data_IF_279779180457
#
_entry.id   IF_279779180457
#
_cell.length_a   1.000
_cell.length_b   1.000
_cell.length_c   1.000
_cell.angle_alpha   90.00
_cell.angle_beta   90.00
_cell.angle_gamma   90.00
#
_symmetry.space_group_name_H-M   'P 1'
#
loop_
_entity.id
_entity.type
_entity.pdbx_description
1 polymer ?
#
# COMPACT_ATOMS: atom_id res chain seq x y z
N UNK A 1 -3.78 -17.65 12.62
CA UNK A 1 -3.78 -16.47 12.11
C UNK A 1 -4.95 -16.02 11.20
N UNK A 2 -5.36 -15.05 11.73
CA UNK A 2 -6.75 -14.42 11.04
C UNK A 2 -6.30 -13.56 9.54
N UNK A 3 -7.49 -14.52 8.44
CA UNK A 3 -6.95 -13.89 7.28
C UNK A 3 -7.53 -12.50 6.62
N UNK A 4 -7.19 -11.40 6.40
CA UNK A 4 -7.52 -10.27 5.78
C UNK A 4 -8.27 -10.44 4.70
N UNK A 5 -7.12 -10.64 3.51
CA UNK A 5 -7.55 -11.06 2.04
C UNK A 5 -7.54 -12.20 1.56
N UNK A 6 -8.30 -13.57 0.87
CA UNK A 6 -7.87 -14.67 0.41
C UNK A 6 -8.73 -14.50 -1.08
N UNK A 7 -7.61 -14.44 -1.77
CA UNK A 7 -7.99 -14.65 -3.29
C UNK A 7 -7.97 -16.13 -3.86
N UNK A 8 -8.77 -16.62 -4.97
CA UNK A 8 -8.85 -17.95 -4.88
C UNK A 8 -9.23 -17.69 -6.75
N UNK A 9 -8.70 -18.38 -7.18
CA UNK A 9 -8.52 -18.63 -8.92
C UNK A 9 -8.97 -17.32 -9.60
N UNK A 10 -8.42 -16.58 -9.24
CA UNK A 10 -8.82 -14.57 -9.85
C UNK A 10 -8.82 -14.96 -11.42
N UNK A 11 -9.70 -14.28 -12.26
CA UNK A 11 -9.64 -14.33 -13.70
C UNK A 11 -9.87 -13.23 -13.99
N UNK A 12 -9.58 -12.23 -14.56
CA UNK A 12 -9.73 -10.92 -14.68
C UNK A 12 -9.37 -10.61 -16.68
N UNK A 13 -9.99 -9.90 -17.27
CA UNK A 13 -9.93 -10.06 -18.63
C UNK A 13 -10.36 -8.10 -19.05
N UNK A 14 -9.54 -7.33 -19.20
CA UNK A 14 -9.82 -5.93 -19.51
C UNK A 14 -10.62 -6.07 -20.95
N UNK A 15 -11.55 -5.55 -21.61
CA UNK A 15 -12.73 -5.74 -22.49
C UNK A 15 -12.22 -5.16 -24.08
N UNK A 16 -10.38 -4.45 -24.11
CA UNK A 16 -9.69 -4.98 -24.94
C UNK A 16 -8.74 -5.89 -25.00
N UNK A 17 -8.90 -7.27 -24.29
CA UNK A 17 -8.53 -8.22 -24.79
C UNK A 17 -7.45 -8.81 -23.72
N UNK A 18 -6.90 -8.39 -23.12
CA UNK A 18 -5.73 -8.47 -22.20
C UNK A 18 -6.03 -9.02 -20.89
N UNK A 19 -5.68 -10.09 -20.53
CA UNK A 19 -5.74 -11.27 -19.56
C UNK A 19 -5.12 -10.39 -18.90
N UNK A 20 -5.26 -9.83 -17.55
CA UNK A 20 -4.83 -9.86 -16.55
C UNK A 20 -4.40 -10.70 -15.38
N UNK A 21 -5.40 -11.60 -15.13
CA UNK A 21 -4.92 -12.05 -14.19
C UNK A 21 -5.65 -13.47 -15.17
N UNK A 22 -5.05 -14.62 -14.87
CA UNK A 22 -5.56 -16.15 -15.19
C UNK A 22 -5.30 -17.10 -14.22
N UNK A 23 -6.03 -17.66 -13.26
CA UNK A 23 -5.61 -18.40 -11.82
C UNK A 23 -4.50 -18.20 -11.43
N UNK A 24 -4.88 -16.24 -10.64
CA UNK A 24 -4.48 -16.00 -9.67
C UNK A 24 -4.24 -16.31 -8.19
N UNK A 25 -3.81 -16.87 -7.24
CA UNK A 25 -4.01 -16.71 -6.09
C UNK A 25 -3.25 -16.14 -4.94
N UNK A 26 -3.35 -15.69 -3.83
CA UNK A 26 -3.00 -14.64 -2.64
C UNK A 26 -3.61 -14.51 -1.67
N UNK A 27 -3.01 -14.71 -0.50
CA UNK A 27 -3.52 -14.75 1.16
C UNK A 27 -2.63 -13.40 1.83
N UNK A 28 -3.56 -12.69 2.47
CA UNK A 28 -3.00 -11.87 3.11
C UNK A 28 -3.19 -11.68 4.35
N UNK A 29 -2.74 -12.35 5.17
CA UNK A 29 -2.76 -12.15 7.03
C UNK A 29 -3.40 -10.57 7.87
N UNK A 30 -4.01 -11.04 8.42
CA UNK A 30 -4.61 -9.75 9.30
C UNK A 30 -3.48 -9.17 10.06
N UNK A 31 -3.29 -7.59 10.18
CA UNK A 31 -2.35 -6.94 10.62
C UNK A 31 -1.05 -6.82 9.91
N UNK A 32 -0.82 -7.25 9.25
CA UNK A 32 0.74 -7.49 7.98
C UNK A 32 0.57 -6.09 7.34
N UNK A 33 1.54 -5.75 7.45
CA UNK A 33 2.25 -4.52 5.63
C UNK A 33 2.73 -5.68 5.30
N UNK A 34 1.96 -5.58 4.07
CA UNK A 34 2.35 -6.21 2.53
C UNK A 34 3.01 -4.96 1.53
N UNK A 35 3.98 -4.84 0.74
CA UNK A 35 3.98 -4.80 -0.11
C UNK A 35 4.10 -5.73 -1.71
N UNK A 36 3.16 -4.77 -2.48
CA UNK A 36 2.53 -4.94 -3.52
C UNK A 36 4.14 -4.83 -4.56
N UNK A 37 4.57 -5.53 -5.56
CA UNK A 37 5.95 -4.68 -5.99
C UNK A 37 5.47 -5.52 -7.85
N UNK A 38 6.25 -4.71 -8.87
CA UNK A 38 5.98 -5.69 -9.97
C UNK A 38 6.08 -4.23 -11.23
N UNK A 39 6.73 -4.40 -12.46
CA UNK A 39 6.96 -3.36 -13.35
C UNK A 39 5.49 -2.65 -13.65
N UNK A 40 5.34 -1.39 -14.49
CA UNK A 40 4.17 -0.98 -14.82
C UNK A 40 2.87 -2.09 -15.52
N UNK A 41 2.07 -2.31 -15.59
CA UNK A 41 1.58 -2.46 -16.24
C UNK A 41 1.10 -4.17 -16.04
N UNK A 42 1.94 -4.75 -14.64
CA UNK A 42 1.72 -5.83 -14.22
C UNK A 42 0.42 -6.58 -13.23
N UNK A 43 -0.18 -5.46 -13.21
CA UNK A 43 -1.54 -5.70 -12.89
C UNK A 43 -2.06 -5.33 -11.49
N UNK A 44 -0.88 -4.46 -10.76
CA UNK A 44 -1.26 -4.05 -9.21
C UNK A 44 -2.23 -3.62 -8.95
N UNK A 45 -2.86 -2.71 -9.58
CA UNK A 45 -4.08 -1.38 -9.79
C UNK A 45 -5.33 -1.98 -9.97
N UNK A 46 -4.69 -2.94 -10.47
CA UNK A 46 -6.37 -3.67 -11.49
C UNK A 46 -6.20 -4.76 -10.19
N UNK A 47 -5.24 -5.57 -8.96
CA UNK A 47 -5.53 -6.59 -8.30
C UNK A 47 -6.12 -5.40 -7.16
N UNK A 48 -5.98 -4.28 -6.88
CA UNK A 48 -6.63 -3.51 -5.87
C UNK A 48 -8.20 -2.65 -5.76
N UNK A 49 -8.53 -2.62 -7.61
CA UNK A 49 -9.72 -2.49 -8.08
C UNK A 49 -10.19 -3.57 -7.82
N UNK A 50 -9.77 -4.70 -7.91
CA UNK A 50 -10.83 -6.19 -8.09
C UNK A 50 -11.01 -6.32 -6.30
N UNK A 51 -10.20 -5.77 -5.43
CA UNK A 51 -10.45 -6.11 -4.35
C UNK A 51 -11.59 -5.17 -3.48
N UNK A 52 -11.40 -4.02 -3.63
CA UNK A 52 -12.38 -2.88 -3.78
C UNK A 52 -13.84 -3.27 -4.58
N UNK A 53 -13.76 -4.06 -4.97
CA UNK A 53 -14.85 -4.35 -6.15
C UNK A 53 -15.50 -3.20 -7.33
N UNK A 54 -14.25 -2.26 -7.48
CA UNK A 54 -14.75 -1.22 -8.65
C UNK A 54 -14.70 -1.35 -9.64
N UNK A 55 -14.12 -3.02 -10.06
CA UNK A 55 -14.57 -3.54 -11.25
C UNK A 55 -14.67 -5.06 -10.72
N UNK A 56 -15.68 -5.80 -11.35
CA UNK A 56 -15.82 -7.32 -11.21
C UNK A 56 -14.72 -8.22 -12.02
N UNK A 57 -14.32 -9.77 -11.29
CA UNK A 57 -13.76 -10.60 -11.74
C UNK A 57 -14.78 -10.98 -13.22
N UNK A 58 -14.15 -12.02 -13.83
CA UNK A 58 -14.64 -13.21 -14.76
C UNK A 58 -14.41 -14.46 -13.87
N UNK A 59 -13.90 -14.65 -12.60
CA UNK A 59 -13.37 -16.20 -12.53
C UNK A 59 -13.08 -16.03 -10.88
N UNK A 60 -13.48 -16.34 -10.22
CA UNK A 60 -12.76 -16.79 -8.72
C UNK A 60 -13.40 -16.20 -7.62
N UNK A 61 -12.88 -16.13 -6.52
CA UNK A 61 -13.18 -15.50 -5.69
C UNK A 61 -12.43 -14.81 -4.64
N UNK A 62 -12.86 -13.40 -4.17
CA UNK A 62 -12.28 -12.74 -2.96
C UNK A 62 -12.67 -12.51 -1.58
N UNK A 63 -12.58 -12.66 -0.57
CA UNK A 63 -13.18 -12.69 0.19
C UNK A 63 -12.44 -11.65 1.43
N UNK A 64 -13.00 -10.94 2.21
CA UNK A 64 -12.45 -9.96 2.72
C UNK A 64 -12.88 -10.00 4.78
N UNK A 65 -12.17 -10.38 5.01
CA UNK A 65 -12.43 -10.99 6.88
C UNK A 65 -13.37 -12.17 6.77
N UNK A 66 -13.47 -12.93 5.87
CA UNK A 66 -14.72 -14.09 5.75
C UNK A 66 -15.93 -13.66 4.93
N UNK A 67 -15.99 -12.61 4.25
CA UNK A 67 -16.95 -11.79 3.65
C UNK A 67 -16.80 -11.83 2.51
N UNK A 68 -17.55 -12.63 1.64
CA UNK A 68 -16.64 -12.89 0.38
C UNK A 68 -17.46 -12.06 -0.98
N UNK A 69 -16.66 -11.10 -1.22
CA UNK A 69 -17.06 -9.66 -2.55
C UNK A 69 -17.96 -10.46 -3.59
N UNK A 70 -19.34 -9.91 -3.32
CA UNK A 70 -20.44 -9.99 -4.52
C UNK A 70 -21.01 -8.61 -4.25
N UNK A 71 -22.06 -8.30 -5.60
CA UNK A 71 -22.44 -7.58 -5.60
C UNK A 71 -23.83 -7.05 -4.09
N UNK A 72 -23.97 -8.10 -3.33
CA UNK A 72 -25.04 -7.89 -1.70
C UNK A 72 -24.21 -7.34 -0.82
N UNK A 73 -22.89 -7.59 -0.83
CA UNK A 73 -21.77 -7.10 0.21
C UNK A 73 -20.61 -6.53 -0.47
N UNK A 74 -20.61 -6.05 -1.44
CA UNK A 74 -20.07 -5.09 -1.31
C UNK A 74 -19.78 -3.85 -0.87
N UNK A 75 -20.52 -3.28 -0.68
CA UNK A 75 -20.83 -2.04 0.48
C UNK A 75 -19.87 -2.40 1.89
N UNK A 76 -20.56 -3.74 2.60
CA UNK A 76 -19.57 -3.97 3.48
C UNK A 76 -18.36 -4.03 3.88
N UNK A 77 -17.96 -4.04 2.33
CA UNK A 77 -16.61 -5.27 2.28
C UNK A 77 -15.88 -3.85 2.42
N UNK A 78 -16.34 -2.72 1.57
CA UNK A 78 -15.93 -1.56 1.42
C UNK A 78 -15.59 -1.05 2.03
N UNK A 79 -16.22 -0.92 3.65
CA UNK A 79 -16.53 -0.08 4.59
C UNK A 79 -15.30 -1.05 5.56
N UNK A 80 -14.55 -1.99 5.41
CA UNK A 80 -13.32 -2.34 5.96
C UNK A 80 -11.79 -1.84 5.48
N UNK A 81 -12.10 -1.62 4.22
CA UNK A 81 -11.13 -1.43 3.44
C UNK A 81 -10.73 0.70 2.89
N UNK A 82 -9.94 1.03 3.33
CA UNK A 82 -9.68 2.46 2.98
C UNK A 82 -8.45 2.03 1.63
N UNK A 83 -8.70 2.76 1.00
CA UNK A 83 -7.71 3.41 -0.50
C UNK A 83 -7.26 4.72 -0.26
N UNK A 84 -5.79 4.81 -1.06
CA UNK A 84 -4.98 6.16 -0.94
C UNK A 84 -4.70 5.60 -2.10
N UNK A 85 -4.93 6.76 -3.36
CA UNK A 85 -4.65 6.76 -4.97
C UNK A 85 -3.65 7.71 -4.91
N UNK A 86 -2.93 7.11 -6.03
CA UNK A 86 -1.38 8.10 -6.57
C UNK A 86 -1.73 8.94 -6.67
N UNK A 87 -2.28 9.80 -7.04
CA UNK A 87 -2.61 11.34 -7.68
C UNK A 87 -3.23 11.75 -6.66
N UNK A 88 -2.53 12.79 -5.65
CA UNK A 88 -3.46 13.28 -4.69
C UNK A 88 -3.71 15.14 -5.18
N UNK A 89 -3.79 15.31 -6.45
CA UNK A 89 -5.25 16.51 -6.80
C UNK A 89 -6.20 15.83 -6.78
N UNK A 90 -6.31 14.74 -7.39
CA UNK A 90 -8.04 13.94 -8.04
C UNK A 90 -8.62 13.31 -6.93
N UNK A 91 -8.24 13.38 -5.59
CA UNK A 91 -9.06 12.92 -4.70
C UNK A 91 -10.32 13.64 -3.69
N UNK A 92 -9.45 14.82 -3.86
CA UNK A 92 -10.11 16.09 -2.52
C UNK A 92 -11.55 16.36 -3.33
N UNK A 93 -12.82 16.11 -2.79
CA UNK A 93 -13.85 16.75 -2.90
C UNK A 93 -14.13 18.37 -1.92
N UNK A 94 -13.65 18.14 -0.81
CA UNK A 94 -13.89 19.09 0.34
C UNK A 94 -13.60 20.33 0.21
N UNK A 95 -14.14 21.39 0.44
CA UNK A 95 -13.71 23.02 0.14
C UNK A 95 -12.98 23.06 1.01
N UNK A 96 -12.39 22.82 2.23
CA UNK A 96 -11.28 22.85 3.23
C UNK A 96 -10.81 21.00 3.56
N UNK A 97 -9.94 21.42 4.19
CA UNK A 97 -9.17 20.20 4.63
C UNK A 97 -10.27 19.26 5.56
N UNK A 98 -10.56 19.91 6.62
CA UNK A 98 -11.81 19.51 7.53
C UNK A 98 -12.97 18.68 6.47
N UNK A 99 -13.82 19.90 5.87
CA UNK A 99 -14.94 19.00 5.09
C UNK A 99 -14.08 17.58 4.13
N UNK A 100 -13.28 17.33 3.35
CA UNK A 100 -12.58 16.60 2.74
C UNK A 100 -12.60 15.40 3.94
N UNK A 101 -11.97 15.52 4.79
CA UNK A 101 -12.22 14.63 6.25
C UNK A 101 -13.27 13.95 6.39
N UNK A 102 -14.47 14.84 6.46
CA UNK A 102 -15.38 14.96 7.36
C UNK A 102 -16.56 14.02 5.87
N UNK A 103 -16.33 14.29 4.49
CA UNK A 103 -17.01 13.27 3.60
C UNK A 103 -17.34 12.08 3.58
N UNK A 104 -16.03 11.49 3.98
CA UNK A 104 -16.66 9.87 4.38
C UNK A 104 -17.43 10.08 5.60
N UNK A 105 -16.86 10.01 6.20
CA UNK A 105 -18.09 10.25 8.24
C UNK A 105 -19.21 10.57 7.20
N UNK A 106 -19.71 11.79 6.38
CA UNK A 106 -20.86 11.93 6.04
C UNK A 106 -21.62 10.78 5.25
N UNK A 107 -20.72 10.19 4.54
CA UNK A 107 -21.56 8.66 3.98
C UNK A 107 -21.64 8.00 4.78
N UNK A 108 -21.60 7.84 5.74
CA UNK A 108 -21.53 7.05 6.86
C UNK A 108 -23.18 7.20 7.91
N UNK A 109 -23.30 8.47 7.23
CA UNK A 109 -24.22 9.07 7.87
C UNK A 109 -24.23 9.69 9.71
N UNK A 110 -22.39 9.82 10.20
CA UNK A 110 -22.49 9.99 11.13
C UNK A 110 -22.93 11.77 11.55
N UNK A 111 -23.55 11.48 13.19
CA UNK A 111 -24.42 12.60 13.51
C UNK A 111 -23.01 13.67 13.26
N UNK A 112 -23.42 15.34 13.14
CA UNK A 112 -22.52 16.29 12.91
C UNK A 112 -22.00 16.90 14.24
N UNK A 113 -22.69 16.31 15.27
CA UNK A 113 -21.97 16.51 16.22
C UNK A 113 -20.36 15.86 17.26
N UNK A 114 -20.58 14.48 16.13
CA UNK A 114 -19.62 13.55 16.92
C UNK A 114 -18.45 13.67 15.61
N UNK A 115 -18.78 13.97 14.69
CA UNK A 115 -17.16 14.34 13.54
C UNK A 115 -16.54 15.30 13.91
N UNK A 116 -16.51 16.43 14.60
CA UNK A 116 -15.31 17.43 15.03
C UNK A 116 -14.22 16.40 15.80
N UNK A 117 -14.89 15.66 16.31
CA UNK A 117 -13.67 14.91 17.47
C UNK A 117 -13.21 13.35 16.40
N UNK A 118 -13.55 12.92 15.83
CA UNK A 118 -13.03 12.14 14.99
C UNK A 118 -12.18 12.62 13.17
N UNK A 119 -12.70 13.91 13.03
CA UNK A 119 -11.79 14.38 12.26
C UNK A 119 -10.92 15.14 12.47
N UNK A 120 -10.35 15.57 13.96
CA UNK A 120 -9.57 16.20 15.33
C UNK A 120 -8.28 14.79 15.19
N UNK A 121 -9.12 13.72 15.53
CA UNK A 121 -8.44 12.76 15.65
C UNK A 121 -7.27 11.96 14.60
N UNK A 122 -8.33 12.35 13.46
CA UNK A 122 -7.82 11.58 12.11
C UNK A 122 -6.19 12.35 11.84
N UNK A 123 -6.68 13.59 11.67
CA UNK A 123 -5.61 15.19 11.55
C UNK A 123 -4.43 14.86 12.13
N UNK A 124 -4.37 14.50 13.22
CA UNK A 124 -3.24 14.64 14.44
C UNK A 124 -2.78 13.32 14.26
N UNK A 125 -3.46 11.87 14.15
CA UNK A 125 -2.22 11.01 13.99
C UNK A 125 -1.59 11.35 12.58
N UNK A 126 -2.16 11.97 11.25
CA UNK A 126 -0.90 12.42 9.97
C UNK A 126 -0.37 13.50 10.26
N UNK A 127 -0.19 14.34 11.39
CA UNK A 127 0.65 15.10 11.91
C UNK A 127 -0.19 16.22 10.68
N UNK A 128 -1.44 17.06 10.69
CA UNK A 128 -1.86 17.91 9.70
C UNK A 128 -3.09 18.73 10.63
N UNK A 129 -2.84 18.19 11.67
CA UNK A 129 -4.21 19.58 12.33
C UNK A 129 -4.41 21.15 12.38
N UNK A 130 -2.64 21.57 12.00
CA UNK A 130 -2.55 22.84 12.14
C UNK A 130 -3.05 23.18 10.67
N UNK A 131 -3.87 22.39 9.74
CA UNK A 131 -3.86 22.89 7.92
C UNK A 131 -5.52 22.52 7.87
N UNK A 132 -6.30 22.18 9.63
CA UNK A 132 -7.29 21.54 9.25
C UNK A 132 -8.48 22.56 8.62
N UNK A 133 -8.52 24.16 8.52
CA UNK A 133 -9.08 25.34 7.71
C UNK A 133 -8.55 25.49 6.29
N UNK A 134 -7.50 24.38 5.70
CA UNK A 134 -6.90 25.56 4.49
C UNK A 134 -7.60 24.47 3.51
N UNK A 135 -7.26 24.97 2.44
CA UNK A 135 -7.90 24.49 1.12
C UNK A 135 -6.92 24.01 0.69
N UNK A 136 -7.43 22.13 0.11
CA UNK A 136 -6.25 21.65 -0.39
C UNK A 136 -5.58 21.78 -1.69
N UNK A 137 -6.01 22.78 -2.50
CA UNK A 137 -5.13 23.09 -3.28
C UNK A 137 -3.69 24.61 -3.14
N UNK A 138 -3.84 24.52 -1.64
CA UNK A 138 -2.97 25.50 -1.16
C UNK A 138 -1.49 24.35 -0.18
N UNK A 139 -2.11 23.04 -0.19
CA UNK A 139 -1.29 21.88 0.50
C UNK A 139 0.08 21.50 -0.71
N UNK A 140 1.57 21.50 -0.14
CA UNK A 140 1.93 20.36 -0.77
C UNK A 140 1.55 18.73 -1.50
N UNK A 141 2.09 18.25 -2.35
CA UNK A 141 1.86 16.88 -2.68
C UNK A 141 1.93 15.61 -1.43
N UNK A 142 2.85 15.79 -0.81
CA UNK A 142 3.02 14.99 0.44
C UNK A 142 1.89 15.32 1.88
N UNK A 143 1.67 16.80 1.87
CA UNK A 143 0.62 17.26 2.54
C UNK A 143 -1.11 16.71 2.40
N UNK A 144 -1.08 16.60 0.90
CA UNK A 144 -2.64 16.16 0.50
C UNK A 144 -2.11 14.24 0.18
N UNK A 145 -1.58 13.77 0.41
CA UNK A 145 -1.47 12.21 0.56
C UNK A 145 -1.68 12.38 1.81
N UNK A 146 -0.90 12.88 3.02
CA UNK A 146 -1.06 12.84 4.21
C UNK A 146 -3.20 12.97 4.65
N UNK A 147 -3.60 14.07 4.17
CA UNK A 147 -4.91 14.37 4.51
C UNK A 147 -5.61 13.51 3.28
N UNK A 148 -5.66 13.11 2.59
CA UNK A 148 -5.92 11.30 2.17
C UNK A 148 -5.84 10.29 2.64
N UNK A 149 -5.43 10.07 3.77
CA UNK A 149 -4.56 9.04 4.11
C UNK A 149 -5.41 9.34 5.76
N UNK A 150 -5.99 10.61 6.33
CA UNK A 150 -6.72 10.88 7.82
C UNK A 150 -8.13 10.81 7.40
N UNK A 151 -8.53 11.43 5.69
CA UNK A 151 -9.76 10.83 5.47
C UNK A 151 -10.33 9.54 5.14
N UNK A 152 -9.37 8.81 4.73
CA UNK A 152 -9.44 7.06 4.71
C UNK A 152 -9.54 6.43 6.27
N UNK A 153 -8.78 6.90 7.15
CA UNK A 153 -8.12 6.82 8.60
C UNK A 153 -9.88 7.25 9.90
N UNK A 154 -10.64 8.36 9.54
CA UNK A 154 -11.59 8.86 9.83
C UNK A 154 -12.52 7.12 9.78
N UNK A 155 -12.49 6.72 8.94
CA UNK A 155 -13.65 6.17 8.58
C UNK A 155 -13.22 4.64 9.59
N UNK A 156 -12.21 4.48 10.23
CA UNK A 156 -11.89 3.35 11.00
C UNK A 156 -11.34 1.86 10.54
N UNK A 157 -11.31 1.65 8.93
CA UNK A 157 -11.18 0.63 8.26
C UNK A 157 -10.06 0.02 8.87
N UNK A 158 -10.12 -1.59 8.48
CA UNK A 158 -8.82 -2.91 8.77
C UNK A 158 -7.64 -2.96 8.53
N UNK A 159 -8.34 -2.63 7.02
CA UNK A 159 -7.33 -1.93 6.05
C UNK A 159 -7.19 -1.02 4.83
N UNK A 160 -5.77 -0.74 4.97
CA UNK A 160 -5.80 0.43 3.63
C UNK A 160 -4.56 -0.06 2.89
N UNK A 161 -5.26 0.24 1.78
CA UNK A 161 -4.01 -0.03 0.21
C UNK A 161 -3.80 1.35 0.17
N UNK A 162 -2.42 1.83 -0.44
CA UNK A 162 -2.04 2.64 -0.69
C UNK A 162 -1.35 2.52 -2.46
N UNK A 163 -1.98 3.32 -3.51
CA UNK A 163 -1.49 2.50 -4.86
C UNK A 163 -0.51 3.73 -5.65
N UNK A 164 0.51 3.52 -5.26
CA UNK A 164 1.90 4.34 -5.56
C UNK A 164 1.52 5.98 -5.54
N UNK A 165 0.76 5.73 -4.12
CA UNK A 165 0.66 7.13 -3.16
C UNK A 165 1.94 8.00 -2.89
N UNK A 166 2.80 7.47 -2.98
CA UNK A 166 4.12 8.32 -2.87
C UNK A 166 5.10 8.43 -3.96
N UNK A 167 4.63 8.27 -5.42
CA UNK A 167 4.99 7.99 -6.83
C UNK A 167 5.53 9.78 -7.13
N UNK A 168 4.01 10.55 -7.23
CA UNK A 168 4.53 12.07 -7.52
C UNK A 168 4.93 12.91 -6.76
N UNK A 169 5.64 12.41 -5.56
CA UNK A 169 5.80 13.09 -4.56
C UNK A 169 7.41 13.59 -4.44
N UNK A 170 7.82 14.71 -3.89
CA UNK A 170 9.44 15.33 -3.98
C UNK A 170 9.98 14.39 -2.60
N UNK A 171 10.84 13.84 -2.64
CA UNK A 171 12.00 13.01 -1.73
C UNK A 171 11.60 14.09 -0.19
N UNK A 172 11.29 14.46 0.24
CA UNK A 172 10.99 14.88 1.77
C UNK A 172 9.41 14.71 1.88
N UNK A 173 8.42 15.00 1.24
CA UNK A 173 7.09 14.58 1.02
C UNK A 173 7.11 13.11 1.22
N UNK A 174 7.86 12.24 0.49
CA UNK A 174 7.56 10.52 0.56
C UNK A 174 8.42 10.59 1.77
N UNK A 175 9.73 10.67 2.36
CA UNK A 175 9.52 10.29 3.60
C UNK A 175 8.65 10.52 4.61
N UNK A 176 8.02 12.00 4.77
CA UNK A 176 6.94 12.32 5.19
C UNK A 176 6.02 11.50 5.55
N UNK A 177 5.12 11.06 4.55
CA UNK A 177 4.02 9.95 3.96
C UNK A 177 4.83 8.65 4.75
N UNK A 178 6.06 8.26 4.27
CA UNK A 178 6.51 7.08 4.75
C UNK A 178 6.69 6.86 6.20
N UNK A 179 6.79 8.16 7.13
CA UNK A 179 7.00 7.79 8.55
C UNK A 179 6.11 7.82 9.07
N UNK A 180 4.78 8.85 8.60
CA UNK A 180 3.55 8.47 8.87
C UNK A 180 2.80 7.10 8.52
N UNK A 181 3.01 6.26 7.80
CA UNK A 181 2.82 4.75 7.54
C UNK A 181 3.26 3.68 8.46
N UNK A 182 4.11 4.04 8.77
CA UNK A 182 5.17 3.74 10.33
C UNK A 182 5.06 3.60 11.44
N UNK A 183 4.52 4.85 11.68
CA UNK A 183 3.83 5.27 13.13
C UNK A 183 2.50 4.93 12.97
N UNK A 184 1.73 4.49 12.30
CA UNK A 184 0.21 4.02 11.89
C UNK A 184 0.30 2.67 12.29
N UNK A 185 1.55 2.09 11.74
CA UNK A 185 2.26 0.11 12.10
C UNK A 185 2.05 0.26 13.31
N UNK A 186 2.97 1.05 13.82
CA UNK A 186 3.42 1.21 15.54
C UNK A 186 2.44 1.49 16.23
N UNK A 187 1.44 1.78 15.85
CA UNK A 187 -0.12 2.56 16.87
C UNK A 187 -1.03 1.74 16.83
N UNK A 188 -1.31 1.36 15.58
CA UNK A 188 -2.32 0.08 15.51
C UNK A 188 -1.76 -1.16 15.49
N UNK A 189 -0.60 -1.54 15.19
CA UNK A 189 0.07 -2.97 15.29
C UNK A 189 -0.97 -4.03 14.16
N UNK A 190 -1.19 -4.97 15.38
CA UNK A 190 -2.25 -6.02 14.39
C UNK A 190 -3.98 -5.69 14.32
N UNK A 191 -3.99 -4.84 14.31
CA UNK A 191 -5.53 -4.01 13.87
C UNK A 191 -5.89 -3.39 13.04
N UNK A 192 -4.40 -2.74 12.04
CA UNK A 192 -4.47 -1.91 10.88
C UNK A 192 -3.25 -3.42 10.32
N UNK A 193 -4.23 -3.92 8.98
CA UNK A 193 -3.47 -3.90 7.45
C UNK A 193 -3.49 -3.06 6.96
N UNK A 194 -1.54 -3.25 6.08
CA UNK A 194 -1.33 -2.14 5.16
C UNK A 194 -0.68 -3.01 4.16
N UNK A 195 -1.50 -2.29 2.83
CA UNK A 195 -1.32 -2.94 1.54
C UNK A 195 -0.63 -1.95 0.95
N UNK A 196 1.09 -1.72 0.58
CA UNK A 196 1.38 -0.94 -0.63
C UNK A 196 1.61 -1.04 -1.66
N UNK A 197 1.39 -0.79 -3.01
CA UNK A 197 1.44 -0.59 -4.46
C UNK A 197 2.55 0.27 -4.32
N UNK A 198 3.82 0.12 -4.41
CA UNK A 198 5.16 0.49 -5.06
C UNK A 198 5.91 0.03 -6.02
N UNK A 199 6.66 0.50 -6.69
CA UNK A 199 7.99 0.28 -7.74
C UNK A 199 8.94 0.99 -6.44
N UNK A 200 9.02 1.51 -5.40
CA UNK A 200 10.00 1.85 -4.91
C UNK A 200 10.57 0.79 -4.17
N UNK A 201 11.70 -0.44 -4.14
CA UNK A 201 12.00 -0.83 -3.21
C UNK A 201 12.46 -0.87 -1.82
N UNK A 202 12.47 0.60 -1.62
CA UNK A 202 13.34 1.40 -0.11
C UNK A 202 11.73 1.19 0.49
N UNK A 203 10.52 1.12 -0.30
CA UNK A 203 9.43 1.44 0.39
C UNK A 203 9.05 -0.09 0.59
N UNK A 204 9.48 -0.81 -0.43
CA UNK A 204 8.96 -2.59 0.09
C UNK A 204 9.83 -2.76 1.24
N UNK A 205 10.58 -2.62 1.03
CA UNK A 205 11.87 -2.78 2.49
C UNK A 205 11.00 -2.99 3.99
N UNK A 206 10.48 -1.76 3.87
CA UNK A 206 9.42 -1.57 5.36
C UNK A 206 8.26 -2.54 5.39
N UNK A 207 7.79 -2.88 4.44
CA UNK A 207 7.00 -4.40 4.99
C UNK A 207 7.19 -5.09 5.48
N UNK A 208 6.08 -5.88 6.27
CA UNK A 208 6.39 -7.18 6.46
C UNK A 208 6.88 -8.42 5.87
N UNK A 209 6.38 -8.19 4.44
CA UNK A 209 6.07 -9.29 3.40
C UNK A 209 6.07 -8.52 1.92
N UNK A 210 6.93 -9.09 1.41
CA UNK A 210 7.02 -8.53 -0.39
C UNK A 210 6.11 -9.58 -1.12
N UNK A 211 5.25 -9.51 -1.94
CA UNK A 211 4.98 -10.13 -2.88
C UNK A 211 5.15 -9.48 -4.35
N UNK A 212 6.05 -10.11 -5.45
CA UNK A 212 6.69 -9.86 -6.68
C UNK A 212 4.96 -10.29 -7.69
N UNK A 213 4.34 -9.27 -8.26
CA UNK A 213 3.59 -10.03 -9.34
C UNK A 213 4.39 -9.38 -10.43
N UNK A 214 4.06 -10.40 -11.81
CA UNK A 214 4.34 -9.98 -13.00
C UNK A 214 3.59 -10.42 -14.29
N UNK A 215 3.27 -9.67 -14.95
CA UNK A 215 2.53 -10.57 -15.83
C UNK A 215 1.14 -10.56 -15.06
N UNK A 216 0.58 -10.62 -14.30
CA UNK A 216 -0.76 -11.33 -13.58
C UNK A 216 -0.23 -12.93 -12.80
N UNK A 217 0.62 -12.97 -12.33
CA UNK A 217 1.34 -13.83 -11.88
C UNK A 217 2.21 -13.48 -10.79
N UNK A 218 2.05 -14.14 -9.51
CA UNK A 218 2.45 -14.20 -8.25
C UNK A 218 4.12 -15.11 -8.77
N UNK A 219 5.03 -13.90 -8.24
CA UNK A 219 6.66 -14.40 -9.12
C UNK A 219 7.83 -14.90 -7.99
N UNK A 220 7.28 -14.06 -6.94
CA UNK A 220 7.67 -14.28 -5.52
C UNK A 220 6.90 -13.73 -4.33
N UNK A 221 7.16 -14.56 -3.21
CA UNK A 221 6.44 -14.10 -2.08
C UNK A 221 6.82 -14.21 -0.78
N UNK A 222 7.19 -13.51 0.14
CA UNK A 222 8.72 -13.77 1.45
C UNK A 222 8.85 -12.47 1.95
N UNK A 223 9.64 -12.61 3.01
CA UNK A 223 10.06 -11.55 3.59
C UNK A 223 10.94 -10.79 2.66
N UNK A 224 10.84 -9.55 3.03
CA UNK A 224 12.01 -8.23 2.11
C UNK A 224 13.28 -8.77 1.51
N UNK A 225 14.03 -9.36 3.06
CA UNK A 225 15.19 -9.62 2.67
C UNK A 225 15.46 -11.09 1.87
N UNK A 226 14.26 -11.96 2.02
CA UNK A 226 14.17 -13.27 0.71
C UNK A 226 14.26 -13.17 -0.42
N UNK A 227 13.11 -11.98 -0.46
CA UNK A 227 12.72 -11.65 -1.87
C UNK A 227 14.26 -11.22 -2.67
N UNK A 228 14.21 -9.68 -1.91
CA UNK A 228 15.51 -8.95 -3.11
C UNK A 228 16.71 -9.51 -2.55
N UNK A 229 16.88 -10.86 -1.99
CA UNK A 229 18.23 -11.82 -2.09
C UNK A 229 18.23 -12.71 -3.68
N UNK A 230 16.87 -12.80 -4.24
CA UNK A 230 16.74 -13.35 -5.39
C UNK A 230 16.63 -12.34 -6.55
N UNK A 231 18.35 -12.10 -7.17
CA UNK A 231 18.75 -10.81 -7.60
C UNK A 231 18.26 -11.28 -8.99
N UNK A 232 18.99 -12.68 -9.48
CA UNK A 232 18.58 -13.15 -10.96
C UNK A 232 16.93 -12.97 -11.08
N UNK A 233 16.04 -13.27 -10.55
CA UNK A 233 14.76 -13.86 -10.48
C UNK A 233 13.99 -12.39 -10.79
N UNK A 234 14.71 -11.45 -10.01
CA UNK A 234 13.81 -9.74 -9.92
C UNK A 234 14.32 -8.96 -10.95
N UNK A 235 15.62 -9.17 -11.81
CA UNK A 235 16.16 -8.69 -12.56
C UNK A 235 15.74 -9.27 -13.80
N UNK A 236 15.16 -10.86 -14.30
CA UNK A 236 14.36 -11.08 -15.40
C UNK A 236 13.05 -10.66 -15.47
N UNK A 237 12.72 -10.43 -14.36
CA UNK A 237 11.17 -9.96 -14.17
C UNK A 237 10.92 -8.12 -14.67
N UNK A 238 12.05 -7.73 -14.54
CA UNK A 238 12.46 -6.21 -14.98
C UNK A 238 12.17 -5.50 -13.95
N UNK A 239 12.46 -5.77 -12.56
CA UNK A 239 12.52 -5.02 -11.39
C UNK A 239 13.86 -4.47 -11.10
N UNK A 240 14.16 -3.37 -10.61
CA UNK A 240 15.64 -2.94 -10.29
C UNK A 240 15.24 -3.45 -8.23
N UNK A 241 16.59 -3.23 -8.26
CA UNK A 241 16.99 -3.52 -6.77
C UNK A 241 17.21 -2.60 -5.99
N UNK A 242 16.86 -2.55 -4.46
CA UNK A 242 17.61 -1.52 -3.42
C UNK A 242 19.26 -1.29 -3.99
N UNK A 243 19.97 -0.28 -3.96
CA UNK A 243 20.76 0.49 -3.87
C UNK A 243 22.17 -0.66 -3.77
N UNK A 244 21.66 -0.85 -2.25
CA UNK A 244 22.66 -1.76 -1.35
C UNK A 244 22.64 -3.56 -1.71
N UNK A 245 21.50 -3.65 -2.35
CA UNK A 245 21.28 -4.94 -2.93
C UNK A 245 22.17 -4.85 -4.82
N UNK A 246 22.24 -4.02 -5.43
CA UNK A 246 23.24 -3.31 -6.39
C UNK A 246 24.49 -3.57 -6.08
N UNK A 247 25.04 -2.94 -5.19
CA UNK A 247 26.27 -3.01 -4.49
C UNK A 247 27.00 -4.54 -4.18
N UNK A 248 25.76 -4.82 -3.28
CA UNK A 248 26.07 -6.23 -3.05
C UNK A 248 26.67 -6.87 -4.13
N UNK A 249 26.30 -7.02 -5.23
CA UNK A 249 25.89 -7.88 -6.78
C UNK A 249 27.24 -7.46 -7.24
N UNK A 250 27.86 -6.46 -6.84
CA UNK A 250 28.83 -6.01 -7.87
C UNK A 250 30.37 -5.89 -6.65
N UNK A 251 30.77 -6.72 -5.44
CA UNK A 251 31.27 -6.57 -4.16
C UNK A 251 31.92 -8.09 -4.53
N UNK A 252 33.42 -7.88 -4.22
CA UNK A 252 34.04 -9.42 -4.82
C UNK A 252 35.00 -9.67 -3.06
N UNK A 253 35.03 -10.12 -2.32
CA UNK A 253 33.65 -11.44 -2.23
C UNK A 253 32.41 -10.92 -2.42
N UNK A 254 31.44 -11.43 -3.16
CA UNK A 254 30.01 -11.29 -2.67
C UNK A 254 29.50 -11.26 -1.33
N UNK A 255 28.62 -10.87 -0.71
CA UNK A 255 28.06 -10.91 0.68
C UNK A 255 26.86 -12.42 0.67
N UNK A 256 27.14 -13.34 1.42
CA UNK A 256 26.00 -14.09 1.67
C UNK A 256 24.46 -13.43 1.78
N UNK A 257 23.63 -13.83 1.09
CA UNK A 257 22.31 -12.94 1.04
C UNK A 257 21.96 -11.87 0.72
N UNK A 258 20.91 -11.11 1.05
CA UNK A 258 20.66 -9.54 1.22
C UNK A 258 21.05 -9.08 2.45
N UNK A 259 21.93 -8.27 2.39
CA UNK A 259 22.42 -7.41 3.24
C UNK A 259 21.58 -5.82 3.75
N UNK A 260 20.71 -5.31 4.81
CA UNK A 260 20.56 -3.71 4.79
C UNK A 260 21.45 -2.92 4.59
N UNK A 261 21.47 -1.80 4.75
CA UNK A 261 22.75 -0.59 4.48
C UNK A 261 23.54 -0.98 6.07
N UNK A 262 23.21 -0.92 7.34
CA UNK A 262 23.96 -1.11 7.93
C UNK A 262 24.17 -1.82 8.26
N UNK A 263 24.01 -3.41 8.03
CA UNK A 263 24.80 -4.71 7.67
C UNK A 263 25.74 -4.83 6.48
N UNK A 264 25.81 -4.07 5.60
CA UNK A 264 26.27 -3.97 4.31
C UNK A 264 27.70 -3.08 4.88
N UNK A 265 27.62 -2.11 5.69
CA UNK A 265 28.73 -1.43 5.87
C UNK A 265 29.43 -2.09 7.42
N UNK A 266 28.92 -2.79 7.82
CA UNK A 266 29.27 -3.61 8.96
C UNK A 266 30.54 -4.52 8.50
N UNK A 267 29.76 -5.41 7.18
CA UNK A 267 30.45 -6.47 6.13
C UNK A 267 31.90 -5.77 5.78
N UNK A 268 31.84 -4.68 5.22
CA UNK A 268 32.37 -4.10 4.57
C UNK A 268 33.55 -3.63 5.67
N UNK A 269 33.46 -3.24 6.79
CA UNK A 269 34.21 -2.66 7.48
C UNK A 269 34.64 -4.28 8.34
N UNK A 270 34.45 -5.22 8.35
CA UNK A 270 35.34 -6.17 8.64
C UNK A 270 35.98 -6.85 7.85
N UNK A 271 35.97 -6.87 6.44
CA UNK A 271 36.77 -7.28 5.19
C UNK A 271 38.14 -6.36 4.90
N UNK A 272 38.00 -5.52 5.92
CA UNK A 272 39.48 -4.59 5.75
C UNK A 272 40.12 -5.12 6.38
N UNK A 273 39.84 -6.01 7.87
CA UNK A 273 41.07 -6.78 8.60
C UNK A 273 41.24 -8.18 8.13
#
# INVERSE_FOLDING_TARGET
MTQAIKINNLKYTYDDKDTVFDDFNLEINAGQWLALVGHNGSGKSTLAKLILGLIEADNGTITVFGEQLRIDTVHHVREQIGMVFQNPDNQFVGATVADDVAFGLENKEMPSSDMPNVIDEALTIVGMQDFKDREPHMLSGGQKQRVALASVLALQPKIIILDEATAMLDPDGRATVMATLQGLKQRFGSELTLITITHDMNEAMLADRVVVINDGQLILDGAPSEVFSQYDVMHHNGLELPFVGELAVRLDPKPDGYLDERELIKWLSDLKK
#
